data_IF_186415158775
#
_entry.id   IF_186415158775
#
_cell.length_a   1.000
_cell.length_b   1.000
_cell.length_c   1.000
_cell.angle_alpha   90.00
_cell.angle_beta   90.00
_cell.angle_gamma   90.00
#
_symmetry.space_group_name_H-M   'P 1'
#
loop_
_entity.id
_entity.type
_entity.pdbx_description
1 polymer ?
#
# COMPACT_ATOMS: atom_id res chain seq x y z
N UNK A 1 20.30 -26.87 -95.45
CA UNK A 1 20.45 -27.87 -95.37
C UNK A 1 18.73 -28.14 -94.53
N UNK A 2 18.34 -29.63 -94.14
CA UNK A 2 16.89 -29.62 -93.51
C UNK A 2 17.33 -29.11 -92.21
N UNK A 3 16.60 -28.52 -91.61
CA UNK A 3 16.70 -28.19 -89.79
C UNK A 3 15.33 -29.27 -89.15
N UNK A 4 15.83 -29.33 -88.63
CA UNK A 4 15.15 -30.55 -87.84
C UNK A 4 14.93 -29.25 -85.95
N UNK A 5 13.49 -29.46 -85.53
CA UNK A 5 13.21 -28.45 -84.30
C UNK A 5 12.64 -29.45 -83.51
N UNK A 6 12.42 -28.85 -82.38
CA UNK A 6 11.29 -29.36 -81.22
C UNK A 6 12.15 -30.79 -81.08
N UNK A 7 13.37 -31.27 -80.87
CA UNK A 7 14.17 -32.86 -80.63
C UNK A 7 14.12 -32.99 -78.76
N UNK A 8 13.72 -34.22 -78.75
CA UNK A 8 14.08 -34.37 -77.20
C UNK A 8 15.71 -34.21 -76.98
N UNK A 9 15.93 -34.23 -75.92
CA UNK A 9 17.44 -34.69 -75.10
C UNK A 9 17.70 -36.21 -75.66
N UNK A 10 18.92 -36.17 -75.96
CA UNK A 10 19.22 -37.90 -76.59
C UNK A 10 20.34 -37.58 -77.73
N UNK A 11 21.17 -38.78 -77.86
CA UNK A 11 22.20 -39.11 -78.45
C UNK A 11 21.50 -39.35 -80.10
N UNK A 12 21.50 -38.12 -81.30
CA UNK A 12 21.35 -38.24 -82.81
C UNK A 12 22.49 -38.70 -83.13
N UNK A 13 22.49 -39.52 -84.02
CA UNK A 13 22.99 -39.68 -85.10
C UNK A 13 23.06 -39.10 -86.59
N UNK A 14 23.39 -37.87 -86.74
CA UNK A 14 23.02 -37.10 -88.07
C UNK A 14 23.92 -37.72 -89.21
N UNK A 15 23.02 -38.71 -90.08
CA UNK A 15 23.80 -39.14 -91.60
C UNK A 15 23.67 -38.62 -92.38
N UNK A 16 24.32 -37.97 -92.95
CA UNK A 16 24.82 -37.51 -94.40
C UNK A 16 24.88 -38.58 -95.73
N UNK A 17 24.10 -38.46 -97.21
CA UNK A 17 23.66 -39.36 -97.58
C UNK A 17 24.19 -38.65 -99.09
N UNK A 18 25.26 -38.89 -99.68
CA UNK A 18 25.27 -38.30 -101.05
C UNK A 18 24.54 -39.19 -102.53
N UNK A 19 24.48 -38.44 -103.45
CA UNK A 19 23.65 -38.75 -104.69
C UNK A 19 24.49 -40.51 -105.30
N UNK A 20 25.76 -40.08 -104.34
CA UNK A 20 26.49 -42.11 -105.08
C UNK A 20 26.41 -42.83 -103.97
N UNK A 21 25.41 -42.25 -103.00
CA UNK A 21 25.80 -43.27 -101.88
C UNK A 21 26.69 -43.42 -100.73
N UNK A 22 27.34 -42.67 -100.75
CA UNK A 22 28.46 -42.23 -100.10
C UNK A 22 28.11 -41.85 -98.48
N UNK A 23 28.12 -42.36 -97.48
CA UNK A 23 27.64 -41.88 -95.92
C UNK A 23 28.61 -40.95 -94.72
N UNK A 24 28.47 -39.66 -94.31
CA UNK A 24 28.97 -39.57 -93.43
C UNK A 24 28.15 -39.38 -92.28
N UNK A 25 28.51 -40.13 -91.44
CA UNK A 25 27.68 -39.75 -89.75
C UNK A 25 28.23 -39.07 -88.35
N UNK A 26 27.41 -38.32 -87.80
CA UNK A 26 27.98 -37.38 -86.73
C UNK A 26 27.27 -37.37 -85.87
N UNK A 27 27.96 -37.70 -84.25
CA UNK A 27 27.00 -38.18 -82.96
C UNK A 27 26.94 -36.97 -82.65
N UNK A 28 25.54 -36.26 -82.17
CA UNK A 28 25.22 -34.92 -81.45
C UNK A 28 24.18 -35.53 -80.44
N UNK A 29 24.48 -35.07 -79.21
CA UNK A 29 24.49 -35.32 -77.75
C UNK A 29 23.56 -34.21 -77.82
N UNK A 30 22.43 -34.14 -77.49
CA UNK A 30 21.43 -33.11 -76.46
C UNK A 30 21.41 -33.39 -75.34
N UNK A 31 21.14 -32.49 -74.58
CA UNK A 31 21.49 -32.58 -73.08
C UNK A 31 20.01 -32.03 -72.85
N UNK A 32 19.47 -32.87 -71.76
CA UNK A 32 17.89 -32.01 -70.54
C UNK A 32 18.98 -30.51 -69.89
N UNK A 33 18.01 -29.87 -69.76
CA UNK A 33 18.44 -28.80 -68.97
C UNK A 33 18.51 -29.24 -67.41
N UNK A 34 19.28 -28.88 -66.80
CA UNK A 34 19.36 -29.52 -65.07
C UNK A 34 17.98 -28.92 -64.83
N UNK A 35 17.59 -29.91 -63.57
CA UNK A 35 16.11 -29.48 -63.16
C UNK A 35 15.76 -28.26 -62.48
N UNK A 36 14.67 -27.43 -62.21
CA UNK A 36 14.82 -26.40 -61.76
C UNK A 36 14.07 -26.70 -60.05
N UNK A 37 15.05 -26.76 -59.21
CA UNK A 37 14.88 -26.65 -57.88
C UNK A 37 14.57 -25.51 -57.15
N UNK A 38 13.73 -25.57 -56.07
CA UNK A 38 13.04 -24.35 -55.15
C UNK A 38 13.25 -24.94 -53.95
N UNK A 39 14.28 -24.02 -52.81
CA UNK A 39 14.72 -24.09 -51.62
C UNK A 39 13.97 -22.95 -50.55
N UNK A 40 14.12 -23.22 -49.37
CA UNK A 40 14.46 -22.31 -48.57
C UNK A 40 15.21 -21.32 -47.96
N UNK A 41 15.19 -20.54 -48.37
CA UNK A 41 16.41 -19.77 -47.81
C UNK A 41 16.43 -19.55 -45.94
N UNK A 42 17.18 -20.46 -45.45
CA UNK A 42 17.06 -20.30 -44.07
C UNK A 42 17.94 -18.84 -43.42
N UNK A 43 18.66 -18.12 -44.45
CA UNK A 43 19.45 -17.38 -43.38
C UNK A 43 18.52 -15.83 -43.29
N UNK A 44 17.68 -16.05 -44.51
CA UNK A 44 16.74 -14.80 -44.56
C UNK A 44 15.07 -15.18 -44.16
N UNK A 45 14.81 -16.26 -44.24
CA UNK A 45 13.43 -16.28 -43.68
C UNK A 45 13.53 -16.53 -41.89
N UNK A 46 12.34 -15.95 -41.70
CA UNK A 46 12.08 -15.98 -40.32
C UNK A 46 10.48 -16.40 -39.58
N UNK A 47 10.75 -16.50 -38.48
CA UNK A 47 9.35 -16.34 -37.68
C UNK A 47 8.42 -15.77 -37.08
N UNK A 48 7.22 -15.98 -36.68
CA UNK A 48 6.89 -14.86 -36.10
C UNK A 48 7.43 -14.35 -35.09
N UNK A 49 7.97 -13.54 -34.61
CA UNK A 49 8.04 -12.89 -33.59
C UNK A 49 7.86 -13.20 -32.18
N UNK A 50 6.55 -12.55 -32.00
CA UNK A 50 5.30 -13.36 -31.22
C UNK A 50 4.31 -14.12 -31.45
N UNK A 51 3.67 -14.40 -30.58
CA UNK A 51 2.61 -14.92 -30.57
C UNK A 51 1.39 -14.17 -31.03
N UNK A 52 0.89 -14.31 -31.99
CA UNK A 52 -0.20 -13.73 -32.58
C UNK A 52 0.29 -12.12 -33.38
N UNK A 53 1.59 -12.19 -33.84
CA UNK A 53 2.58 -11.56 -34.88
C UNK A 53 2.06 -11.96 -36.07
N UNK A 54 2.47 -10.39 -37.00
CA UNK A 54 3.17 -10.43 -38.32
C UNK A 54 3.63 -10.34 -39.07
N UNK A 55 5.22 -10.47 -38.81
CA UNK A 55 6.35 -10.10 -39.33
C UNK A 55 7.36 -11.75 -39.80
N UNK A 56 6.92 -12.45 -39.92
CA UNK A 56 7.36 -13.89 -40.62
C UNK A 56 7.67 -13.32 -41.77
N UNK A 57 8.89 -13.90 -42.31
CA UNK A 57 9.58 -13.79 -43.64
C UNK A 57 9.49 -15.06 -44.39
N UNK A 58 9.27 -15.53 -45.49
CA UNK A 58 9.78 -16.58 -46.40
C UNK A 58 10.57 -15.88 -47.31
N UNK A 59 11.62 -16.25 -47.43
CA UNK A 59 12.96 -15.86 -48.94
C UNK A 59 12.93 -17.55 -49.04
N UNK A 60 12.62 -17.51 -50.91
CA UNK A 60 13.29 -18.84 -51.47
C UNK A 60 14.39 -18.44 -52.89
N UNK A 61 14.66 -19.09 -52.77
CA UNK A 61 15.88 -19.33 -53.75
C UNK A 61 15.81 -20.87 -54.61
N UNK A 62 16.24 -20.25 -55.96
CA UNK A 62 15.58 -21.54 -57.37
C UNK A 62 17.32 -21.59 -57.72
N UNK A 63 17.62 -22.93 -58.13
CA UNK A 63 18.72 -23.16 -58.82
C UNK A 63 18.20 -23.82 -59.91
N UNK A 64 18.83 -24.02 -60.68
CA UNK A 64 18.51 -25.21 -62.18
C UNK A 64 17.76 -24.66 -63.52
N UNK A 65 17.29 -25.00 -64.08
CA UNK A 65 16.18 -25.06 -65.27
C UNK A 65 16.85 -24.01 -66.48
N UNK A 66 16.12 -23.26 -66.94
CA UNK A 66 16.90 -22.47 -68.27
C UNK A 66 17.54 -20.87 -67.65
N UNK A 67 18.67 -20.96 -67.69
CA UNK A 67 19.67 -19.68 -67.08
C UNK A 67 19.09 -17.96 -66.74
N UNK A 68 18.03 -17.74 -67.51
CA UNK A 68 17.48 -16.65 -66.77
C UNK A 68 15.97 -16.90 -66.36
N UNK A 69 16.26 -16.69 -64.82
CA UNK A 69 14.76 -17.02 -64.47
C UNK A 69 14.36 -15.05 -64.65
N UNK A 70 12.92 -15.31 -65.58
CA UNK A 70 12.89 -13.56 -65.79
C UNK A 70 11.72 -13.40 -65.27
N UNK A 71 10.85 -11.86 -65.56
CA UNK A 71 9.82 -11.47 -64.72
C UNK A 71 8.33 -11.95 -64.67
N UNK A 72 8.07 -13.41 -64.48
CA UNK A 72 7.20 -14.12 -64.07
C UNK A 72 7.73 -15.48 -63.42
N UNK A 73 8.72 -15.04 -62.25
CA UNK A 73 9.40 -16.47 -62.33
C UNK A 73 8.49 -17.23 -60.85
N UNK A 74 8.20 -16.22 -59.92
CA UNK A 74 7.66 -16.69 -58.53
C UNK A 74 6.17 -16.15 -58.42
N UNK A 75 5.44 -17.62 -58.11
CA UNK A 75 4.07 -17.44 -57.98
C UNK A 75 3.96 -17.56 -56.40
N UNK A 76 3.59 -16.89 -55.41
CA UNK A 76 3.15 -17.38 -53.84
C UNK A 76 1.42 -17.68 -54.15
N UNK A 77 0.79 -18.55 -53.11
CA UNK A 77 -0.35 -18.77 -53.14
C UNK A 77 -0.46 -17.36 -52.20
N UNK A 78 -2.60 -17.02 -52.70
CA UNK A 78 -3.18 -16.11 -52.39
C UNK A 78 -2.46 -14.80 -52.36
N UNK A 79 -1.84 -14.31 -53.39
CA UNK A 79 -0.57 -13.20 -53.37
C UNK A 79 -0.22 -12.31 -52.30
N UNK A 80 0.24 -13.32 -51.53
CA UNK A 80 1.14 -12.62 -50.33
C UNK A 80 2.40 -12.12 -50.52
N UNK A 81 2.98 -11.80 -51.46
CA UNK A 81 3.84 -11.20 -51.79
C UNK A 81 3.85 -10.50 -53.46
N UNK A 82 4.36 -9.39 -53.89
CA UNK A 82 4.35 -8.81 -55.36
C UNK A 82 4.41 -10.15 -55.91
N UNK A 83 4.09 -10.23 -57.30
CA UNK A 83 4.64 -10.94 -58.25
C UNK A 83 6.17 -11.05 -58.75
N UNK A 84 6.95 -11.72 -58.39
CA UNK A 84 7.98 -12.33 -58.84
C UNK A 84 8.71 -11.94 -58.05
N UNK A 85 8.77 -11.43 -56.74
CA UNK A 85 9.18 -11.03 -55.63
C UNK A 85 9.77 -13.24 -55.06
N UNK A 86 11.11 -13.04 -55.22
CA UNK A 86 11.73 -14.44 -53.90
C UNK A 86 11.14 -14.11 -52.42
N UNK A 87 10.77 -12.90 -51.77
CA UNK A 87 10.63 -12.88 -50.47
C UNK A 87 9.04 -12.54 -50.57
N UNK A 88 8.89 -12.98 -49.40
CA UNK A 88 7.17 -12.91 -48.95
C UNK A 88 7.03 -12.28 -47.29
N UNK A 89 6.69 -11.31 -47.16
CA UNK A 89 6.84 -10.93 -45.87
C UNK A 89 5.56 -10.19 -45.06
N UNK A 90 5.77 -9.97 -43.72
CA UNK A 90 4.74 -9.58 -42.96
C UNK A 90 3.36 -10.27 -42.82
N UNK A 91 4.15 -11.71 -42.66
CA UNK A 91 3.21 -12.91 -42.75
C UNK A 91 2.79 -13.18 -41.81
N UNK A 92 1.83 -14.15 -40.72
CA UNK A 92 1.49 -14.56 -39.77
C UNK A 92 1.37 -15.51 -39.50
N UNK A 93 1.94 -16.70 -38.19
CA UNK A 93 1.98 -17.81 -38.44
C UNK A 93 1.09 -19.09 -38.98
N UNK A 94 1.73 -19.66 -40.05
CA UNK A 94 0.60 -20.44 -40.80
C UNK A 94 1.83 -21.19 -42.31
N UNK A 95 1.06 -22.09 -42.43
CA UNK A 95 1.36 -23.01 -43.76
C UNK A 95 1.40 -21.78 -45.37
N UNK A 96 2.36 -21.79 -46.08
CA UNK A 96 2.36 -21.00 -47.50
C UNK A 96 3.24 -21.77 -48.42
N UNK A 97 2.37 -21.52 -49.69
CA UNK A 97 3.16 -22.35 -50.29
C UNK A 97 3.81 -21.20 -52.02
N UNK A 98 4.80 -21.41 -52.23
CA UNK A 98 5.22 -20.74 -53.70
C UNK A 98 5.48 -21.71 -54.64
N UNK A 99 5.08 -20.94 -55.83
CA UNK A 99 5.66 -22.04 -57.15
C UNK A 99 6.79 -21.16 -58.14
N UNK A 100 7.50 -21.64 -58.37
CA UNK A 100 8.54 -20.82 -59.40
C UNK A 100 7.86 -22.05 -61.01
N UNK A 101 8.54 -21.04 -61.77
CA UNK A 101 7.90 -21.27 -62.97
C UNK A 101 9.56 -20.49 -63.78
N UNK A 102 9.73 -21.63 -64.44
CA UNK A 102 11.04 -20.94 -66.01
C UNK A 102 10.38 -20.63 -67.21
N UNK A 103 10.70 -19.90 -67.72
CA UNK A 103 10.84 -19.28 -69.02
C UNK A 103 9.96 -20.56 -70.16
N UNK A 104 10.44 -21.76 -70.09
CA UNK A 104 9.74 -22.91 -70.80
C UNK A 104 8.91 -23.69 -70.10
N UNK A 105 8.38 -23.22 -69.14
CA UNK A 105 7.39 -23.96 -68.07
C UNK A 105 7.48 -24.73 -67.29
N UNK A 106 8.88 -25.26 -67.08
CA UNK A 106 8.93 -25.87 -65.96
C UNK A 106 8.84 -25.26 -64.34
N UNK A 107 8.29 -26.07 -63.56
CA UNK A 107 7.79 -25.74 -62.40
C UNK A 107 8.54 -26.76 -61.08
N UNK A 108 9.05 -26.10 -60.19
CA UNK A 108 8.98 -25.91 -58.96
C UNK A 108 7.71 -25.80 -57.09
N UNK A 109 7.51 -26.37 -56.61
CA UNK A 109 6.83 -25.38 -55.57
C UNK A 109 7.25 -25.91 -54.33
N UNK A 110 6.94 -24.91 -53.34
CA UNK A 110 7.58 -25.45 -52.16
C UNK A 110 6.63 -24.79 -51.06
N UNK A 111 6.84 -25.84 -50.25
CA UNK A 111 5.63 -25.59 -48.78
C UNK A 111 6.16 -25.02 -47.61
N UNK A 112 6.04 -24.06 -47.15
CA UNK A 112 6.90 -23.25 -45.98
C UNK A 112 6.08 -23.30 -45.17
N UNK A 113 5.97 -23.60 -43.87
CA UNK A 113 5.20 -23.04 -42.17
C UNK A 113 6.37 -21.92 -41.67
N UNK A 114 5.78 -21.07 -41.08
CA UNK A 114 5.67 -20.04 -40.58
C UNK A 114 5.55 -20.47 -38.81
N UNK A 115 6.09 -20.58 -37.88
CA UNK A 115 5.81 -21.42 -36.66
C UNK A 115 5.35 -19.70 -35.71
N UNK A 116 4.78 -19.78 -34.76
CA UNK A 116 4.91 -19.06 -33.84
C UNK A 116 5.92 -19.83 -32.41
N UNK A 117 6.22 -18.81 -32.02
CA UNK A 117 6.86 -19.26 -30.54
C UNK A 117 5.88 -19.99 -29.68
N UNK A 118 6.55 -20.79 -28.39
CA UNK A 118 6.23 -20.92 -27.58
C UNK A 118 5.06 -19.50 -26.46
N UNK A 119 4.37 -20.08 -25.91
CA UNK A 119 3.65 -18.79 -25.10
C UNK A 119 4.85 -18.32 -23.89
N UNK A 120 4.83 -17.16 -23.59
CA UNK A 120 5.65 -16.57 -22.48
C UNK A 120 5.31 -17.00 -20.76
N UNK A 121 5.70 -17.65 -20.30
CA UNK A 121 4.76 -18.09 -18.79
C UNK A 121 5.95 -18.05 -17.85
N UNK A 122 5.52 -17.09 -16.55
CA UNK A 122 6.49 -17.66 -15.53
C UNK A 122 5.88 -17.99 -13.90
N UNK A 123 6.76 -18.07 -13.36
CA UNK A 123 6.61 -18.26 -11.82
C UNK A 123 7.07 -17.16 -11.11
N UNK A 124 6.37 -17.06 -9.66
CA UNK A 124 6.33 -15.92 -8.76
C UNK A 124 7.53 -16.55 -7.57
N UNK A 125 8.22 -15.48 -7.24
CA UNK A 125 8.98 -16.24 -6.11
C UNK A 125 8.53 -16.21 -4.79
N UNK A 126 8.50 -17.34 -3.75
CA UNK A 126 7.78 -17.09 -2.20
C UNK A 126 8.05 -15.81 -2.32
N UNK A 127 7.03 -14.96 -1.07
CA UNK A 127 6.92 -14.14 -0.15
C UNK A 127 6.48 -13.83 0.93
N UNK A 128 6.92 -13.45 1.92
CA UNK A 128 6.38 -12.81 3.09
C UNK A 128 5.33 -12.17 3.37
N UNK A 129 4.59 -12.44 3.94
CA UNK A 129 2.99 -12.19 4.45
C UNK A 129 3.15 -10.55 5.09
N UNK A 130 2.43 -9.90 4.66
CA UNK A 130 2.51 -8.74 5.27
C UNK A 130 2.04 -8.68 6.87
N UNK A 131 2.87 -8.00 7.61
CA UNK A 131 2.60 -8.02 9.20
C UNK A 131 1.75 -6.93 9.39
N UNK A 132 1.65 -6.28 8.97
CA UNK A 132 1.31 -4.78 9.46
C UNK A 132 0.15 -3.98 8.41
N UNK A 133 -1.05 -3.73 8.87
CA UNK A 133 -1.48 -3.25 7.43
C UNK A 133 -0.77 -1.77 7.35
N UNK A 134 -1.07 -1.05 6.04
CA UNK A 134 -0.17 -0.46 4.73
C UNK A 134 1.50 -0.74 5.12
N UNK A 135 1.87 -1.92 5.31
CA UNK A 135 3.36 -2.10 5.13
C UNK A 135 3.46 -2.79 3.90
N UNK A 136 4.85 -3.22 3.49
CA UNK A 136 4.95 -3.81 2.25
C UNK A 136 5.52 -5.05 2.45
N UNK A 137 5.42 -5.98 1.18
CA UNK A 137 6.24 -7.01 1.26
C UNK A 137 6.80 -7.21 -0.56
N UNK A 138 7.41 -7.94 -0.48
CA UNK A 138 8.32 -8.11 -1.60
C UNK A 138 8.09 -9.64 -2.58
N UNK A 139 8.05 -9.16 -3.91
CA UNK A 139 7.69 -10.26 -4.86
C UNK A 139 8.93 -10.17 -5.90
N UNK A 140 9.35 -11.11 -7.00
CA UNK A 140 9.86 -11.12 -7.86
C UNK A 140 9.70 -12.37 -9.00
N UNK A 141 10.22 -12.33 -10.03
CA UNK A 141 9.61 -13.04 -10.98
C UNK A 141 11.40 -14.22 -10.61
N UNK A 142 10.51 -15.03 -10.23
CA UNK A 142 11.46 -16.18 -10.12
C UNK A 142 12.20 -17.21 -11.33
N UNK A 143 11.55 -17.55 -12.31
CA UNK A 143 11.81 -18.18 -13.44
C UNK A 143 10.96 -17.79 -14.71
N UNK A 144 11.20 -17.34 -15.76
CA UNK A 144 10.85 -17.41 -16.95
C UNK A 144 10.75 -18.79 -18.15
N UNK A 145 10.04 -19.10 -19.16
CA UNK A 145 10.19 -20.16 -19.67
C UNK A 145 9.15 -19.78 -21.04
N UNK A 146 9.14 -20.54 -22.15
CA UNK A 146 8.86 -20.07 -23.71
C UNK A 146 9.46 -18.90 -24.45
N UNK A 147 8.83 -18.39 -25.01
CA UNK A 147 9.58 -17.21 -26.32
C UNK A 147 10.27 -17.56 -26.70
N UNK A 148 11.11 -16.56 -27.80
CA UNK A 148 12.54 -16.72 -28.30
C UNK A 148 13.60 -16.34 -27.13
N UNK A 149 13.68 -16.47 -26.58
CA UNK A 149 14.60 -16.88 -25.14
C UNK A 149 15.79 -16.21 -24.80
N UNK A 150 16.28 -14.91 -24.74
CA UNK A 150 16.91 -14.15 -24.96
C UNK A 150 17.03 -13.41 -23.53
N UNK A 151 16.36 -12.42 -23.05
CA UNK A 151 16.95 -11.52 -22.40
C UNK A 151 15.59 -11.07 -21.69
N UNK A 152 14.90 -11.41 -20.46
CA UNK A 152 13.59 -10.98 -20.10
C UNK A 152 13.44 -10.15 -18.82
N UNK A 153 12.35 -9.08 -19.04
CA UNK A 153 12.35 -7.94 -18.22
C UNK A 153 11.36 -7.84 -17.44
N UNK A 154 10.46 -7.66 -16.42
CA UNK A 154 9.47 -8.05 -16.13
C UNK A 154 8.62 -6.72 -15.33
N UNK A 155 7.34 -5.85 -15.18
CA UNK A 155 7.37 -4.82 -14.28
C UNK A 155 6.21 -5.20 -13.12
N UNK A 156 5.85 -4.53 -12.53
CA UNK A 156 4.87 -4.41 -11.67
C UNK A 156 3.77 -3.01 -11.65
N UNK A 157 2.48 -3.72 -12.31
CA UNK A 157 1.52 -2.57 -12.09
C UNK A 157 2.05 -1.40 -13.25
N UNK A 158 2.60 -2.12 -14.21
CA UNK A 158 2.88 -0.76 -15.71
C UNK A 158 4.07 0.08 -15.09
N UNK A 159 5.05 -0.18 -13.78
CA UNK A 159 6.13 0.25 -13.25
C UNK A 159 7.25 0.25 -14.63
N UNK A 160 8.32 0.41 -13.96
CA UNK A 160 9.34 0.59 -14.40
C UNK A 160 9.90 -1.20 -14.61
N UNK A 161 10.72 -1.39 -15.94
CA UNK A 161 11.05 -2.71 -16.01
C UNK A 161 12.32 -2.70 -15.17
N UNK A 162 12.28 -4.33 -14.68
CA UNK A 162 13.00 -4.33 -14.13
C UNK A 162 13.76 -5.99 -14.14
N UNK A 163 15.15 -6.66 -13.94
CA UNK A 163 15.83 -8.02 -14.14
C UNK A 163 15.14 -8.78 -13.60
N UNK A 164 14.73 -9.72 -13.85
CA UNK A 164 14.16 -11.11 -13.28
C UNK A 164 14.83 -11.46 -12.04
N UNK A 165 14.27 -11.65 -11.25
CA UNK A 165 14.78 -11.75 -9.40
C UNK A 165 14.73 -10.71 -9.14
N UNK A 166 15.03 -9.36 -9.36
CA UNK A 166 15.28 -8.48 -8.50
C UNK A 166 13.53 -8.37 -7.72
N UNK A 167 13.51 -7.79 -6.61
CA UNK A 167 12.57 -7.95 -5.65
C UNK A 167 11.98 -6.54 -5.71
N UNK A 168 10.78 -6.38 -5.45
CA UNK A 168 9.75 -5.21 -5.79
C UNK A 168 8.84 -5.27 -4.92
N UNK A 169 9.05 -4.13 -4.34
CA UNK A 169 7.96 -3.77 -2.82
C UNK A 169 6.64 -3.41 -3.46
N UNK A 170 5.72 -3.95 -2.71
CA UNK A 170 4.03 -4.41 -3.29
C UNK A 170 3.49 -4.07 -1.68
N UNK A 171 2.55 -3.08 -1.61
CA UNK A 171 1.58 -3.18 -0.65
C UNK A 171 0.44 -4.03 -0.78
N UNK A 172 -0.48 -4.43 0.07
CA UNK A 172 -1.81 -5.11 0.17
C UNK A 172 -2.57 -4.83 -1.21
N UNK A 173 -2.99 -5.62 -1.58
CA UNK A 173 -4.41 -5.99 -2.91
C UNK A 173 -3.88 -6.42 -4.18
N UNK A 174 -4.23 -5.76 -4.97
CA UNK A 174 -4.18 -6.64 -6.83
C UNK A 174 -3.01 -6.18 -7.72
N UNK A 175 -1.77 -7.28 -7.67
CA UNK A 175 -1.37 -6.31 -8.93
C UNK A 175 -0.68 -7.34 -9.38
N UNK A 176 -0.54 -6.87 -11.05
CA UNK A 176 -0.31 -7.06 -12.46
C UNK A 176 0.79 -7.20 -12.61
N UNK A 177 1.56 -8.22 -12.48
CA UNK A 177 2.79 -9.05 -13.37
C UNK A 177 2.84 -9.33 -14.78
N UNK A 178 3.85 -8.71 -15.06
CA UNK A 178 4.18 -7.95 -16.55
C UNK A 178 5.40 -8.94 -17.13
N UNK A 179 5.64 -9.86 -17.47
CA UNK A 179 6.99 -10.17 -18.16
C UNK A 179 6.92 -9.77 -19.54
N UNK A 180 8.29 -9.04 -19.81
CA UNK A 180 8.48 -8.42 -21.27
C UNK A 180 10.09 -9.19 -21.68
N UNK A 181 9.62 -9.71 -23.17
CA UNK A 181 11.06 -9.78 -23.75
C UNK A 181 11.44 -8.50 -24.02
N UNK A 182 12.67 -8.28 -24.04
CA UNK A 182 12.99 -6.81 -23.54
C UNK A 182 13.91 -7.39 -25.24
N UNK A 183 13.72 -7.17 -26.17
CA UNK A 183 14.57 -7.46 -27.56
C UNK A 183 13.13 -7.12 -28.38
N UNK A 184 12.08 -8.09 -28.13
CA UNK A 184 10.99 -8.33 -29.17
C UNK A 184 10.05 -8.10 -28.55
N UNK A 185 9.81 -7.65 -27.32
CA UNK A 185 8.56 -6.95 -27.00
C UNK A 185 7.33 -7.60 -26.84
N UNK A 186 7.33 -9.19 -26.71
CA UNK A 186 6.44 -10.02 -26.35
C UNK A 186 5.99 -9.90 -25.17
N UNK A 187 4.81 -10.27 -24.35
CA UNK A 187 4.35 -9.94 -23.41
C UNK A 187 3.36 -10.76 -22.93
N UNK A 188 4.01 -11.22 -21.23
CA UNK A 188 2.69 -11.90 -20.91
C UNK A 188 2.88 -11.48 -19.54
N UNK A 189 1.42 -11.54 -18.91
CA UNK A 189 0.69 -10.68 -17.87
C UNK A 189 0.28 -12.19 -17.05
N UNK A 190 0.69 -11.57 -15.90
CA UNK A 190 -0.40 -12.60 -14.71
C UNK A 190 -0.56 -11.42 -13.31
N UNK A 191 -1.74 -12.02 -12.81
CA UNK A 191 -2.15 -11.31 -11.29
C UNK A 191 -2.17 -12.04 -10.30
N UNK A 192 -1.54 -11.30 -9.43
CA UNK A 192 -1.16 -12.07 -7.75
C UNK A 192 -2.13 -10.85 -7.12
N UNK A 193 -2.58 -11.71 -5.81
CA UNK A 193 -3.96 -10.67 -5.07
C UNK A 193 -2.77 -11.17 -3.78
N UNK A 194 -2.26 -10.04 -3.17
CA UNK A 194 -1.60 -10.05 -1.77
C UNK A 194 -2.23 -9.36 -0.62
N UNK A 195 -2.22 -10.45 -0.13
CA UNK A 195 -3.29 -9.90 1.68
C UNK A 195 -2.85 -9.34 2.38
N UNK A 196 -3.27 -8.97 3.02
CA UNK A 196 -2.75 -7.63 4.04
C UNK A 196 -3.94 -7.84 5.13
N UNK A 197 -3.40 -7.57 6.75
CA UNK A 197 -3.96 -7.84 7.73
C UNK A 197 -4.94 -6.41 8.09
N UNK A 198 -6.03 -6.88 8.84
CA UNK A 198 -6.90 -5.22 9.44
C UNK A 198 -6.07 -4.64 9.67
N UNK A 199 -6.37 -3.21 9.40
CA UNK A 199 -5.48 -2.13 10.45
C UNK A 199 -6.11 -1.79 12.12
N UNK A 200 -4.77 -2.13 12.96
CA UNK A 200 -5.00 -1.98 14.22
C UNK A 200 -5.50 -0.19 14.53
N UNK A 201 -6.97 -0.70 15.13
CA UNK A 201 -7.17 0.95 15.21
C UNK A 201 -7.60 1.12 16.83
N UNK A 202 -7.22 2.13 17.24
CA UNK A 202 -7.27 2.81 18.82
C UNK A 202 -8.53 4.34 18.56
N UNK A 203 -9.48 3.95 19.08
CA UNK A 203 -10.25 4.60 19.60
C UNK A 203 -10.82 5.41 20.84
N UNK A 204 -10.56 7.21 21.15
CA UNK A 204 -10.04 7.58 22.35
C UNK A 204 -11.52 8.97 21.79
N UNK A 205 -12.59 9.33 23.22
CA UNK A 205 -13.14 10.36 22.94
C UNK A 205 -11.92 11.78 22.28
N UNK A 206 -12.38 12.76 22.03
CA UNK A 206 -11.80 13.60 21.84
C UNK A 206 -11.45 14.69 22.87
N UNK A 207 -12.77 14.58 24.18
CA UNK A 207 -12.43 15.35 25.13
C UNK A 207 -13.20 15.30 26.04
N UNK A 208 -12.28 14.60 27.81
CA UNK A 208 -13.20 14.04 28.83
C UNK A 208 -12.94 15.48 29.91
N UNK A 209 -13.81 15.94 30.75
CA UNK A 209 -14.15 16.58 31.83
C UNK A 209 -14.00 15.95 32.58
N UNK A 210 -13.21 16.08 34.00
CA UNK A 210 -12.96 16.07 34.87
C UNK A 210 -12.64 17.36 36.04
N UNK A 211 -13.39 17.42 37.29
CA UNK A 211 -13.12 18.27 38.50
C UNK A 211 -11.71 17.36 39.16
N UNK A 212 -11.48 19.51 38.87
CA UNK A 212 -9.77 19.17 39.93
C UNK A 212 -10.16 18.41 41.12
N UNK A 213 -9.26 17.47 41.38
CA UNK A 213 -9.10 16.65 42.44
C UNK A 213 -9.67 15.54 42.33
N UNK A 214 -10.20 15.01 41.17
CA UNK A 214 -11.12 13.97 40.33
C UNK A 214 -9.74 12.84 40.64
N UNK A 215 -10.49 11.87 41.38
CA UNK A 215 -9.46 10.13 41.08
C UNK A 215 -9.95 8.97 40.48
N UNK A 216 -11.06 9.10 39.84
CA UNK A 216 -12.27 7.96 39.18
C UNK A 216 -11.74 8.13 38.11
N UNK A 217 -11.64 9.07 37.34
CA UNK A 217 -11.84 8.65 36.03
C UNK A 217 -10.81 7.98 35.44
N UNK A 218 -11.38 6.97 34.50
CA UNK A 218 -10.44 6.41 33.99
C UNK A 218 -10.38 6.85 32.18
N UNK A 219 -9.20 6.76 31.36
CA UNK A 219 -9.38 6.84 30.09
C UNK A 219 -9.01 5.28 29.40
N UNK A 220 -10.61 5.31 29.33
CA UNK A 220 -11.26 3.79 28.46
C UNK A 220 -10.67 3.78 26.93
N UNK A 221 -9.51 3.17 26.27
CA UNK A 221 -9.60 3.13 25.00
C UNK A 221 -10.64 2.19 24.43
N UNK A 222 -11.68 1.92 23.03
CA UNK A 222 -12.06 1.33 22.68
C UNK A 222 -10.85 0.98 21.26
N UNK A 223 -10.23 -0.11 21.47
CA UNK A 223 -9.15 -1.18 20.31
C UNK A 223 -9.62 -2.24 19.65
N UNK A 224 -9.67 -2.11 18.11
CA UNK A 224 -9.98 -2.67 17.26
C UNK A 224 -8.88 -3.47 16.76
N UNK A 225 -8.90 -5.02 17.07
CA UNK A 225 -7.58 -5.69 16.63
C UNK A 225 -7.98 -6.97 16.01
N UNK A 226 -7.04 -7.40 15.16
CA UNK A 226 -7.33 -8.88 14.63
C UNK A 226 -5.98 -9.87 15.66
N UNK A 227 -5.13 -9.06 15.99
CA UNK A 227 -3.99 -9.79 16.61
C UNK A 227 -3.96 -9.38 18.28
N UNK A 228 -3.52 -10.41 19.48
CA UNK A 228 -3.49 -9.76 20.42
C UNK A 228 -2.22 -8.69 21.20
N UNK A 229 -2.89 -8.00 21.89
CA UNK A 229 -2.04 -6.40 21.91
C UNK A 229 -0.88 -6.81 22.78
N UNK A 230 0.18 -6.29 22.81
CA UNK A 230 1.49 -6.23 23.37
C UNK A 230 2.03 -5.25 24.20
N UNK A 231 1.92 -4.43 23.83
CA UNK A 231 1.71 -2.77 25.03
C UNK A 231 0.63 -1.59 24.61
N UNK A 232 0.96 -1.47 25.81
CA UNK A 232 -0.14 0.32 25.49
C UNK A 232 0.99 0.84 26.30
N UNK A 233 1.55 2.58 25.90
CA UNK A 233 1.98 3.18 26.03
C UNK A 233 1.09 4.62 26.18
N UNK A 234 0.83 5.60 27.56
CA UNK A 234 1.07 6.59 27.04
C UNK A 234 1.93 7.84 27.62
N UNK A 235 1.27 8.85 27.03
CA UNK A 235 2.20 9.95 27.11
C UNK A 235 1.65 11.52 26.44
N UNK A 236 1.78 12.32 27.72
CA UNK A 236 2.53 12.11 29.00
C UNK A 236 2.00 11.39 29.98
N UNK A 237 3.25 11.06 30.80
CA UNK A 237 2.30 9.67 31.82
C UNK A 237 2.19 10.73 33.10
N UNK A 238 2.33 12.00 33.33
CA UNK A 238 2.20 12.39 34.68
C UNK A 238 0.64 12.77 34.77
N UNK A 239 0.28 12.41 36.33
CA UNK A 239 -1.17 12.76 36.37
C UNK A 239 -2.29 10.88 36.06
N UNK A 240 -1.45 10.70 35.66
CA UNK A 240 -1.81 9.09 35.92
C UNK A 240 -1.72 7.91 36.47
N UNK A 241 -2.46 6.95 36.69
CA UNK A 241 -1.98 5.94 37.68
C UNK A 241 -0.68 4.89 37.22
N UNK A 242 -1.00 4.46 35.65
CA UNK A 242 -0.27 3.76 35.45
C UNK A 242 0.26 4.21 33.71
N UNK A 243 1.58 3.79 33.46
CA UNK A 243 2.04 4.45 31.77
C UNK A 243 1.60 3.40 30.88
N UNK A 244 1.54 2.17 31.31
CA UNK A 244 1.77 0.76 30.66
C UNK A 244 0.70 -0.14 30.55
N UNK A 245 -0.30 0.71 31.07
CA UNK A 245 -1.63 -0.15 31.27
C UNK A 245 -2.93 0.51 29.99
N UNK A 246 -3.91 -0.24 29.92
CA UNK A 246 -5.09 0.02 28.57
C UNK A 246 -6.15 1.23 29.55
N UNK A 247 -5.70 1.18 30.73
CA UNK A 247 -7.04 2.38 31.31
C UNK A 247 -6.72 2.77 32.41
N UNK A 248 -5.64 3.75 32.52
CA UNK A 248 -5.21 4.45 33.81
C UNK A 248 -6.53 5.71 33.85
N UNK A 249 -6.09 5.80 35.33
CA UNK A 249 -7.26 6.54 36.40
C UNK A 249 -5.95 8.03 36.10
N UNK A 250 -6.77 8.76 35.77
CA UNK A 250 -6.73 10.61 35.12
C UNK A 250 -6.85 11.29 36.64
N UNK A 251 -5.68 11.69 37.41
CA UNK A 251 -6.16 12.63 38.47
C UNK A 251 -5.63 13.91 37.90
N UNK A 252 -4.97 14.72 36.41
CA UNK A 252 -5.10 16.22 36.17
C UNK A 252 -5.25 17.11 37.10
N UNK A 253 -4.46 17.63 37.10
CA UNK A 253 -4.59 19.34 37.84
C UNK A 253 -4.83 20.81 36.41
N UNK A 254 -4.03 20.08 35.59
CA UNK A 254 -4.32 21.57 34.84
C UNK A 254 -4.90 20.51 32.96
N UNK A 255 -5.61 21.12 31.90
CA UNK A 255 -5.80 20.91 31.44
C UNK A 255 -4.89 19.96 30.09
N UNK A 256 -4.88 19.14 29.34
CA UNK A 256 -4.22 18.30 28.76
C UNK A 256 -4.15 17.53 27.98
N UNK A 257 -3.34 17.41 26.75
CA UNK A 257 -3.73 16.41 26.05
C UNK A 257 -2.79 15.16 26.26
N UNK A 258 -3.11 13.68 26.42
CA UNK A 258 -2.61 12.31 26.49
C UNK A 258 -3.04 11.81 25.37
N UNK A 259 -1.58 11.05 25.12
CA UNK A 259 -2.28 10.46 23.23
C UNK A 259 -1.36 8.89 23.95
N UNK A 260 -2.21 7.56 23.74
CA UNK A 260 -2.17 6.52 24.00
C UNK A 260 -1.30 6.00 22.65
N UNK A 261 -0.48 5.62 22.45
CA UNK A 261 0.00 4.22 21.64
C UNK A 261 -0.30 3.03 21.74
N UNK A 262 -0.64 2.30 20.98
CA UNK A 262 -1.15 0.83 21.61
C UNK A 262 -0.19 0.11 20.32
N UNK A 263 0.25 -1.25 20.69
CA UNK A 263 1.54 -2.44 19.73
C UNK A 263 0.95 -3.43 19.89
N UNK A 264 0.73 -4.02 18.93
CA UNK A 264 0.37 -5.65 18.73
C UNK A 264 1.61 -6.66 19.37
N UNK A 265 1.41 -7.91 18.94
CA UNK A 265 2.51 -8.81 19.15
C UNK A 265 3.63 -9.16 17.66
N UNK A 266 2.99 -8.52 16.37
CA UNK A 266 3.62 -8.52 15.80
C UNK A 266 4.13 -7.15 14.97
N UNK A 267 4.66 -6.08 16.30
CA UNK A 267 4.90 -5.12 16.09
C UNK A 267 4.38 -3.88 15.75
N UNK A 268 2.72 -3.92 14.63
CA UNK A 268 2.35 -2.82 14.51
C UNK A 268 1.60 -2.17 15.63
N UNK A 269 1.49 -0.73 15.28
CA UNK A 269 1.36 0.44 16.10
C UNK A 269 0.09 0.92 15.43
N UNK A 270 -0.95 1.69 16.65
CA UNK A 270 -1.60 2.79 16.60
C UNK A 270 -1.77 3.48 17.46
N UNK A 271 -2.14 4.84 16.83
CA UNK A 271 -2.04 6.07 18.14
C UNK A 271 -3.65 6.56 18.25
N UNK A 272 -3.86 6.90 19.20
CA UNK A 272 -4.82 8.18 19.42
C UNK A 272 -5.03 8.97 20.39
N UNK A 273 -5.32 10.39 20.29
CA UNK A 273 -5.10 11.65 21.87
C UNK A 273 -6.55 11.54 22.49
N UNK A 274 -6.53 12.13 23.30
CA UNK A 274 -7.99 12.56 24.30
C UNK A 274 -7.03 13.61 24.95
N UNK A 275 -7.96 15.12 24.61
CA UNK A 275 -8.12 16.00 25.83
C UNK A 275 -8.49 15.87 26.99
N UNK A 276 -7.66 15.76 28.22
CA UNK A 276 -8.85 15.84 29.23
C UNK A 276 -8.68 17.63 30.06
N UNK A 277 -10.21 18.03 29.83
CA UNK A 277 -10.47 19.13 30.44
C UNK A 277 -10.54 19.31 31.83
N UNK A 278 -9.63 19.66 32.18
CA UNK A 278 -9.89 20.31 33.75
C UNK A 278 -10.54 21.16 34.82
N UNK A 279 -12.04 20.91 34.99
CA UNK A 279 -12.74 21.97 34.98
C UNK A 279 -12.65 22.41 36.81
N UNK A 280 -12.05 23.45 36.80
CA UNK A 280 -11.26 24.00 38.19
C UNK A 280 -12.40 24.53 39.01
N UNK A 281 -13.45 24.24 39.08
CA UNK A 281 -14.48 24.20 40.49
C UNK A 281 -14.24 24.21 41.58
N UNK A 282 -13.79 25.52 41.99
CA UNK A 282 -13.89 25.67 43.31
C UNK A 282 -14.52 26.10 44.49
N UNK A 283 -15.29 24.74 44.40
CA UNK A 283 -16.43 24.38 45.42
C UNK A 283 -15.60 24.85 46.98
N UNK A 284 -16.59 25.73 47.21
CA UNK A 284 -16.12 25.88 48.74
C UNK A 284 -17.42 26.74 49.27
N UNK A 285 -18.09 26.00 50.44
CA UNK A 285 -19.70 26.45 50.87
C UNK A 285 -19.14 27.07 52.45
N UNK A 286 -19.13 28.00 52.53
CA UNK A 286 -19.13 29.17 53.61
C UNK A 286 -20.62 29.51 54.09
N UNK A 287 -20.96 28.83 55.21
CA UNK A 287 -22.74 29.34 55.58
C UNK A 287 -22.48 30.85 55.94
N UNK A 288 -24.04 31.12 55.65
CA UNK A 288 -23.81 32.77 55.88
C UNK A 288 -24.65 32.77 57.89
N UNK A 289 -24.69 32.13 58.28
CA UNK A 289 -25.34 31.43 59.54
C UNK A 289 -25.22 30.70 60.09
N UNK A 290 -24.92 30.56 61.57
CA UNK A 290 -24.62 29.70 62.68
C UNK A 290 -25.79 29.75 63.89
N UNK A 291 -25.73 28.63 64.53
CA UNK A 291 -26.74 28.81 66.22
C UNK A 291 -25.90 28.16 67.38
N UNK A 292 -25.08 28.39 68.11
CA UNK A 292 -24.52 28.06 68.84
C UNK A 292 -25.54 27.97 70.11
N UNK A 293 -26.08 26.95 70.47
CA UNK A 293 -27.01 26.61 70.92
C UNK A 293 -27.17 24.76 71.40
N UNK A 294 -26.12 24.53 71.28
CA UNK A 294 -25.53 22.84 71.58
C UNK A 294 -26.39 21.60 71.55
N UNK A 295 -27.31 22.36 69.79
CA UNK A 295 -28.43 20.85 69.53
C UNK A 295 -27.93 20.25 68.85
N UNK A 296 -26.54 20.28 68.28
CA UNK A 296 -26.00 19.75 67.24
C UNK A 296 -25.70 19.81 65.87
N UNK A 297 -26.53 20.84 65.29
CA UNK A 297 -27.07 21.47 63.69
C UNK A 297 -26.62 23.17 64.29
N UNK A 298 -25.70 23.24 63.26
CA UNK A 298 -25.19 24.52 63.04
C UNK A 298 -24.41 25.39 64.51
N UNK A 299 -23.97 24.52 65.18
CA UNK A 299 -23.51 25.18 66.30
C UNK A 299 -22.20 25.65 65.96
N UNK A 300 -21.34 25.41 65.13
CA UNK A 300 -20.31 25.79 64.92
C UNK A 300 -20.36 26.75 63.13
N UNK A 301 -19.43 27.62 63.22
CA UNK A 301 -19.26 28.30 61.91
C UNK A 301 -18.03 27.91 61.23
N UNK A 302 -18.24 27.03 60.58
CA UNK A 302 -17.59 25.41 59.73
C UNK A 302 -17.51 25.69 58.36
N UNK A 303 -16.56 25.06 57.60
CA UNK A 303 -16.22 25.78 56.08
C UNK A 303 -16.83 24.21 55.79
N UNK A 304 -17.17 23.96 54.44
CA UNK A 304 -17.58 23.18 53.70
C UNK A 304 -16.85 23.45 52.56
N UNK A 305 -15.84 22.00 52.29
CA UNK A 305 -14.68 22.45 50.93
C UNK A 305 -14.95 20.75 50.04
N UNK A 306 -14.69 21.23 48.54
CA UNK A 306 -14.84 20.06 47.48
C UNK A 306 -13.29 19.39 47.57
N UNK A 307 -13.21 18.74 46.57
CA UNK A 307 -12.50 17.75 46.21
C UNK A 307 -11.11 18.50 46.23
N UNK A 308 -11.06 19.01 45.45
CA UNK A 308 -10.07 20.41 44.95
C UNK A 308 -9.27 21.23 46.05
N UNK A 309 -9.80 21.16 47.38
CA UNK A 309 -9.41 21.86 48.12
C UNK A 309 -8.24 21.17 48.91
N UNK A 310 -6.88 21.56 49.28
CA UNK A 310 -5.63 21.07 50.08
C UNK A 310 -5.70 21.46 51.25
N UNK A 311 -6.19 22.65 51.72
CA UNK A 311 -6.05 23.18 53.24
C UNK A 311 -7.10 24.53 53.06
N UNK A 312 -7.33 25.03 54.47
CA UNK A 312 -7.87 26.39 54.92
C UNK A 312 -6.46 26.51 55.66
N UNK A 313 -5.99 27.50 54.77
CA UNK A 313 -4.59 28.28 55.35
C UNK A 313 -4.68 29.40 56.91
N UNK A 314 -6.09 30.00 56.48
CA UNK A 314 -6.19 30.51 57.69
C UNK A 314 -8.39 30.76 57.50
N UNK A 315 -8.64 31.32 58.94
CA UNK A 315 -10.23 31.20 58.69
C UNK A 315 -9.92 32.52 60.14
N UNK A 316 -10.48 33.99 59.63
CA UNK A 316 -10.53 34.96 60.86
C UNK A 316 -11.70 35.25 60.61
N UNK A 317 -12.11 35.39 61.72
CA UNK A 317 -13.52 36.44 61.98
C UNK A 317 -13.24 37.62 63.05
N UNK A 318 -13.93 38.55 62.44
CA UNK A 318 -14.11 40.38 62.91
C UNK A 318 -15.47 40.82 63.11
N UNK A 319 -15.27 41.37 64.66
CA UNK A 319 -16.63 42.33 64.66
C UNK A 319 -17.03 42.73 63.43
N UNK A 320 -18.07 43.83 63.75
CA UNK A 320 -18.35 44.98 63.19
C UNK A 320 -17.61 46.51 63.10
N UNK A 321 -16.59 46.19 64.32
CA UNK A 321 -15.05 47.35 64.34
C UNK A 321 -13.98 47.03 63.90
N UNK A 322 -13.96 45.88 63.41
CA UNK A 322 -13.11 45.12 62.86
C UNK A 322 -11.99 44.72 63.91
N UNK A 323 -12.50 44.21 65.12
CA UNK A 323 -11.21 43.55 65.89
C UNK A 323 -11.64 41.97 65.66
N UNK A 324 -10.58 41.21 65.81
CA UNK A 324 -10.56 39.74 65.52
C UNK A 324 -11.11 39.15 66.83
N UNK A 325 -11.93 38.40 66.39
CA UNK A 325 -12.76 37.68 67.32
C UNK A 325 -12.22 35.90 67.18
N UNK A 326 -12.43 35.38 66.36
CA UNK A 326 -11.61 34.22 65.94
C UNK A 326 -10.52 34.16 65.22
N UNK A 327 -9.43 33.38 65.20
CA UNK A 327 -8.54 32.42 64.51
C UNK A 327 -8.22 31.51 64.28
N UNK A 328 -8.44 30.60 63.27
CA UNK A 328 -7.77 29.30 63.09
C UNK A 328 -7.24 29.38 62.33
N UNK A 329 -5.50 28.70 62.13
CA UNK A 329 -5.31 27.75 61.17
C UNK A 329 -4.30 27.04 60.24
N UNK A 330 -4.45 26.67 59.51
CA UNK A 330 -3.99 25.22 58.69
C UNK A 330 -5.30 23.80 59.36
N UNK A 331 -6.15 24.49 59.01
CA UNK A 331 -7.52 23.92 59.13
C UNK A 331 -7.61 22.79 57.59
N UNK A 332 -8.17 21.38 58.23
CA UNK A 332 -8.03 20.50 56.94
C UNK A 332 -9.37 20.68 55.94
N UNK A 333 -9.09 20.33 55.13
CA UNK A 333 -10.63 20.26 53.94
C UNK A 333 -11.73 19.53 54.31
N UNK A 334 -12.25 19.52 54.51
CA UNK A 334 -13.66 18.16 55.02
C UNK A 334 -14.88 19.08 54.54
N UNK A 335 -15.44 17.74 54.13
CA UNK A 335 -16.98 17.61 53.18
C UNK A 335 -18.14 18.34 54.02
N UNK A 336 -17.60 17.39 55.59
CA UNK A 336 -18.55 17.35 56.52
C UNK A 336 -18.23 18.16 57.51
N UNK A 337 -17.72 19.60 57.12
CA UNK A 337 -17.02 20.55 58.11
C UNK A 337 -15.92 20.49 58.26
N UNK A 338 -15.19 21.62 58.50
CA UNK A 338 -13.95 21.77 59.16
C UNK A 338 -14.29 22.67 60.47
N UNK A 339 -13.21 22.26 61.64
CA UNK A 339 -13.47 23.01 62.88
C UNK A 339 -13.77 24.19 62.13
N UNK A 340 -14.51 25.08 63.37
CA UNK A 340 -15.00 26.10 63.29
C UNK A 340 -14.96 27.29 64.16
N UNK A 341 -16.02 28.46 64.22
CA UNK A 341 -15.79 29.35 65.40
C UNK A 341 -17.52 28.86 65.96
N UNK A 342 -17.17 28.90 67.36
CA UNK A 342 -18.29 28.43 68.42
C UNK A 342 -19.08 29.55 68.96
N UNK A 343 -18.80 30.83 68.25
CA UNK A 343 -19.50 31.94 68.96
C UNK A 343 -19.22 32.54 70.03
N UNK A 344 -18.00 31.99 71.02
CA UNK A 344 -17.35 32.58 71.89
C UNK A 344 -16.20 33.51 71.35
N UNK A 345 -16.09 34.25 72.10
CA UNK A 345 -14.27 35.12 72.71
C UNK A 345 -14.10 35.36 73.96
N UNK A 346 -13.01 35.06 74.08
CA UNK A 346 -12.38 35.04 75.32
C UNK A 346 -13.03 34.38 76.47
N UNK A 347 -13.58 33.11 76.22
CA UNK A 347 -14.32 32.05 76.70
C UNK A 347 -16.28 32.93 77.36
N UNK A 348 -15.70 33.62 76.88
CA UNK A 348 -17.54 34.23 77.19
C UNK A 348 -18.47 34.04 75.32
N UNK A 349 -19.67 33.57 75.34
CA UNK A 349 -20.73 34.08 74.50
C UNK A 349 -20.65 35.00 74.21
N UNK A 350 -20.75 35.56 72.23
CA UNK A 350 -21.02 36.49 72.20
C UNK A 350 -22.24 36.65 71.75
N UNK A 351 -22.87 38.08 71.65
CA UNK A 351 -24.06 38.51 71.13
C UNK A 351 -24.87 38.21 69.79
N UNK A 352 -25.60 38.08 69.80
CA UNK A 352 -26.62 37.39 68.67
C UNK A 352 -25.94 39.05 67.67
N UNK A 353 -25.50 38.71 66.70
CA UNK A 353 -25.06 39.85 65.89
C UNK A 353 -24.85 39.00 64.46
N UNK A 354 -24.03 40.38 63.34
CA UNK A 354 -23.32 40.03 62.23
C UNK A 354 -21.82 40.25 62.59
N UNK A 355 -21.19 39.30 62.13
CA UNK A 355 -19.60 39.44 61.98
C UNK A 355 -19.26 39.13 60.47
N UNK A 356 -17.87 39.28 60.48
CA UNK A 356 -17.03 39.43 59.06
C UNK A 356 -16.07 38.00 58.57
N UNK A 357 -15.89 37.79 58.10
CA UNK A 357 -15.06 36.94 58.03
C UNK A 357 -13.86 36.86 56.56
N UNK A 358 -12.49 36.50 56.82
CA UNK A 358 -11.56 36.23 55.60
C UNK A 358 -10.89 34.85 56.03
N UNK A 359 -11.01 34.68 54.87
CA UNK A 359 -11.07 32.81 54.94
C UNK A 359 -9.69 32.35 53.70
N UNK A 360 -8.49 32.43 54.04
CA UNK A 360 -7.92 31.75 52.71
C UNK A 360 -7.99 30.30 52.11
N UNK A 361 -7.88 29.93 51.39
CA UNK A 361 -8.37 28.75 51.17
C UNK A 361 -7.23 28.31 49.29
N UNK A 362 -6.63 26.95 50.26
CA UNK A 362 -5.58 26.32 49.70
C UNK A 362 -5.86 25.25 48.16
N UNK A 363 -5.47 25.37 46.85
CA UNK A 363 -6.68 23.99 46.30
C UNK A 363 -5.17 23.29 45.18
N UNK A 364 -5.24 22.04 44.81
CA UNK A 364 -4.41 21.24 44.23
C UNK A 364 -3.63 21.97 43.37
N UNK A 365 -4.07 23.25 42.33
CA UNK A 365 -3.37 23.49 41.36
C UNK A 365 -2.08 24.84 42.01
N UNK A 366 -2.10 24.84 43.39
CA UNK A 366 -1.70 25.63 44.02
C UNK A 366 -1.57 27.04 44.19
N UNK A 367 -3.09 27.42 43.51
CA UNK A 367 -3.38 29.00 43.95
C UNK A 367 -4.12 28.77 45.07
N UNK A 368 -4.20 29.84 46.05
CA UNK A 368 -4.83 30.34 47.17
C UNK A 368 -5.89 31.68 46.70
N UNK A 369 -7.13 31.22 46.82
CA UNK A 369 -8.17 32.03 47.20
C UNK A 369 -8.88 32.57 48.25
N UNK A 370 -9.48 34.29 48.39
CA UNK A 370 -9.67 34.64 49.75
C UNK A 370 -10.85 34.93 49.48
N UNK A 371 -11.94 34.13 50.17
CA UNK A 371 -13.32 34.41 50.88
C UNK A 371 -13.48 35.36 51.96
N UNK A 372 -14.45 36.45 51.12
CA UNK A 372 -14.75 37.50 52.24
C UNK A 372 -16.37 37.53 52.08
N UNK A 373 -16.78 38.16 53.58
CA UNK A 373 -18.29 37.64 53.81
C UNK A 373 -18.69 38.03 54.66
N UNK A 374 -20.14 37.85 55.37
CA UNK A 374 -20.65 37.72 56.42
C UNK A 374 -20.76 36.57 57.18
N UNK A 375 -21.00 36.53 58.36
CA UNK A 375 -21.71 35.45 58.73
C UNK A 375 -22.50 36.08 60.21
N UNK A 376 -23.93 35.60 60.46
CA UNK A 376 -24.84 36.25 62.01
C UNK A 376 -24.77 35.20 62.49
N UNK A 377 -24.35 35.14 63.69
CA UNK A 377 -24.71 34.39 65.04
C UNK A 377 -26.64 34.55 65.29
N UNK A 378 -26.51 33.98 65.30
CA UNK A 378 -28.06 33.27 65.65
C UNK A 378 -27.66 32.79 67.46
N UNK A 379 -29.57 33.02 68.55
CA UNK A 379 -29.16 32.24 69.50
C UNK A 379 -30.72 32.55 70.25
#
# INVERSE_FOLDING_TARGET
>A
GPTISDVPAGDYLAVITDANNCTFSHLVTIQEPEPLDLFLDNTTSQDVTCPGGSDGIIAVVAQGGNVDLGPETYLWSNGIAPPNSAIAQGLSAGTYSVTVIDPKGCTDSLEVTINVPPPITFTLSDFEPIRCFGENTFIAVESVSGGNNVVYQYSVNNGPLRPIGQLTPVFGGRHVITVVDAINGCTASDTVEIAEPAELQVILPAVVEIELGDSLTALDPEIIATTPIDSFIWSPADQLSCTDCKNPLVNAIESQQYTLTVVDVNGCSAQASVFVDVDKNRNVYIPNVFSPNDDGINDLFQIFTGRGVTGIRSMRVFDRWGNLVFEAQNLPPSPDGSPGWDGTFNGRDMDPAVFVYIIEVDFLDNTTLVFRGDVTLLR
#
